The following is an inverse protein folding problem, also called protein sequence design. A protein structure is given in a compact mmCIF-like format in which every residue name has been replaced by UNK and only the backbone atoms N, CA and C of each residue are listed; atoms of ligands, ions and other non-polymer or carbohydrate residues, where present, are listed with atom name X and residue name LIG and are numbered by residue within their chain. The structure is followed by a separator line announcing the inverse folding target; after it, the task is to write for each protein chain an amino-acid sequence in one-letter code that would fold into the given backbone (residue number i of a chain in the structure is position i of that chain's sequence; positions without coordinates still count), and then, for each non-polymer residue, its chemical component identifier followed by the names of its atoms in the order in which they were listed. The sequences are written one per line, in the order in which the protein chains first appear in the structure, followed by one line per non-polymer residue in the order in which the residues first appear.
data_IF_685770404454
#
_entry.id   IF_685770404454
#
_cell.length_a   1.000
_cell.length_b   1.000
_cell.length_c   1.000
_cell.angle_alpha   90.00
_cell.angle_beta   90.00
_cell.angle_gamma   90.00
#
_symmetry.space_group_name_H-M   'P 1'
#
loop_
_entity.id
_entity.type
_entity.pdbx_description
1 polymer ?
#
# COMPACT_ATOMS: atom_id res chain seq x y z
N UNK A 1 30.03 91.16 -11.55
CA UNK A 1 28.70 92.29 -12.25
C UNK A 1 27.32 91.00 -11.82
N UNK A 2 27.02 91.09 -10.26
CA UNK A 2 26.12 91.05 -9.78
C UNK A 2 25.35 89.51 -9.41
N UNK A 3 25.61 89.55 -8.13
CA UNK A 3 24.83 89.68 -6.52
C UNK A 3 23.34 89.60 -7.20
N UNK A 4 22.76 88.58 -6.30
CA UNK A 4 22.00 88.41 -5.11
C UNK A 4 21.11 87.52 -4.67
N UNK A 5 21.34 86.68 -4.21
CA UNK A 5 20.82 87.24 -2.02
C UNK A 5 19.87 85.89 -2.16
N UNK A 6 20.50 85.51 -0.53
CA UNK A 6 19.76 84.67 -0.09
C UNK A 6 18.17 85.16 0.15
N UNK A 7 17.03 84.39 1.22
CA UNK A 7 17.12 84.04 2.26
C UNK A 7 16.32 82.62 2.49
N UNK A 8 16.92 82.03 3.74
CA UNK A 8 16.50 81.40 5.13
C UNK A 8 15.01 81.13 5.44
N UNK A 9 14.42 80.29 5.59
CA UNK A 9 13.60 79.59 6.79
C UNK A 9 13.09 78.36 6.24
N UNK A 10 13.07 77.08 7.33
CA UNK A 10 12.51 77.12 8.35
C UNK A 10 12.53 75.87 8.13
N UNK A 11 12.47 74.69 8.92
CA UNK A 11 11.95 73.60 10.37
C UNK A 11 10.94 73.26 9.58
N UNK A 12 10.91 71.74 9.45
CA UNK A 12 10.18 70.86 9.38
C UNK A 12 10.38 69.37 10.02
N UNK A 13 9.48 69.66 11.69
CA UNK A 13 10.04 68.23 12.17
C UNK A 13 9.33 66.85 11.58
N UNK A 14 10.07 66.11 10.85
CA UNK A 14 9.65 64.45 10.28
C UNK A 14 9.44 63.36 11.21
N UNK A 15 8.69 63.11 11.96
CA UNK A 15 8.17 62.32 12.95
C UNK A 15 8.20 61.04 12.39
N UNK A 16 10.07 59.76 12.57
CA UNK A 16 10.40 58.27 12.54
C UNK A 16 8.97 57.90 12.90
N UNK A 17 8.45 57.49 11.53
CA UNK A 17 7.39 56.23 12.18
C UNK A 17 8.33 54.91 11.94
N UNK A 18 8.18 54.51 13.01
CA UNK A 18 9.11 53.19 13.19
C UNK A 18 8.19 51.89 12.71
N UNK A 19 8.11 51.56 11.53
CA UNK A 19 7.60 50.20 11.10
C UNK A 19 8.29 48.96 12.10
N UNK A 20 7.57 48.52 13.68
CA UNK A 20 7.74 47.13 13.90
C UNK A 20 7.12 46.50 12.74
N UNK A 21 8.19 45.54 12.01
CA UNK A 21 8.13 44.31 11.22
C UNK A 21 7.90 43.18 12.16
N UNK A 22 6.25 43.11 12.39
CA UNK A 22 5.93 41.68 13.06
C UNK A 22 6.13 40.40 12.24
N UNK A 23 7.42 39.44 12.15
CA UNK A 23 7.78 38.39 11.10
C UNK A 23 6.49 37.37 12.16
N UNK A 24 5.42 36.81 11.84
CA UNK A 24 4.88 36.20 12.03
C UNK A 24 6.21 34.41 11.42
N UNK A 25 6.41 34.24 12.12
CA UNK A 25 6.89 32.99 12.52
C UNK A 25 5.91 31.55 12.01
N UNK A 26 5.75 31.26 10.32
CA UNK A 26 4.48 30.52 10.14
C UNK A 26 5.30 28.84 11.18
N UNK A 27 5.01 28.49 12.29
CA UNK A 27 5.55 27.41 12.37
C UNK A 27 4.94 26.13 11.33
N UNK A 28 5.71 25.44 10.63
CA UNK A 28 4.77 24.49 10.38
C UNK A 28 5.28 23.56 10.58
N UNK A 29 3.94 22.93 11.57
CA UNK A 29 3.81 21.33 11.74
C UNK A 29 4.06 20.76 11.00
N UNK A 30 4.78 19.91 10.71
CA UNK A 30 4.82 18.57 9.84
C UNK A 30 4.87 17.75 10.78
N UNK A 31 3.54 17.46 10.43
CA UNK A 31 3.22 16.61 11.17
C UNK A 31 3.22 14.81 10.64
N UNK A 32 4.59 14.38 11.47
CA UNK A 32 4.72 13.02 11.46
C UNK A 32 3.27 12.03 11.47
N UNK A 33 3.04 11.84 10.38
CA UNK A 33 2.03 10.68 10.07
C UNK A 33 2.61 9.85 10.95
N UNK A 34 1.96 9.51 12.16
CA UNK A 34 2.39 7.86 12.99
C UNK A 34 2.04 6.63 11.46
N UNK A 35 3.06 5.82 12.07
CA UNK A 35 2.95 4.40 10.85
C UNK A 35 1.77 3.42 11.52
N UNK A 36 0.42 3.85 10.50
CA UNK A 36 -1.24 2.98 11.02
C UNK A 36 -0.48 2.27 12.11
N UNK A 37 -0.90 1.40 13.36
CA UNK A 37 -0.66 0.27 13.89
C UNK A 37 -1.87 -0.74 13.14
N UNK A 38 -0.68 -1.88 13.03
CA UNK A 38 -1.46 -3.03 12.34
C UNK A 38 -2.21 -3.75 13.30
N UNK A 39 -3.41 -3.98 12.60
CA UNK A 39 -4.34 -5.14 14.02
C UNK A 39 -3.51 -6.09 14.32
N UNK A 40 -4.04 -6.85 15.34
CA UNK A 40 -3.70 -8.06 16.10
C UNK A 40 -3.40 -8.62 14.67
N UNK A 41 -4.89 -9.44 13.93
CA UNK A 41 -4.50 -9.95 12.65
C UNK A 41 -3.77 -10.07 11.17
N UNK A 42 -3.26 -9.05 11.38
CA UNK A 42 -2.36 -8.29 10.32
C UNK A 42 -0.94 -8.84 10.86
N UNK A 43 -0.72 -8.23 11.79
CA UNK A 43 0.71 -8.63 12.78
C UNK A 43 0.37 -9.99 13.01
N UNK A 44 0.03 -10.76 12.87
CA UNK A 44 0.15 -12.14 12.93
C UNK A 44 0.56 -13.00 11.61
N UNK A 45 0.05 -12.50 10.43
CA UNK A 45 0.46 -12.68 9.11
C UNK A 45 2.25 -12.82 9.03
N UNK A 46 2.71 -12.10 10.45
CA UNK A 46 4.00 -11.81 9.99
C UNK A 46 5.02 -12.54 11.01
N UNK A 47 4.37 -12.38 12.32
CA UNK A 47 5.06 -12.91 13.48
C UNK A 47 4.77 -14.70 13.26
N UNK A 48 3.83 -15.39 12.98
CA UNK A 48 3.94 -16.74 12.68
C UNK A 48 4.84 -17.32 11.95
N UNK A 49 4.97 -16.44 10.99
CA UNK A 49 6.31 -17.26 10.57
C UNK A 49 7.83 -16.22 10.56
N UNK A 50 7.95 -15.20 11.54
CA UNK A 50 8.89 -14.73 11.64
C UNK A 50 10.24 -13.60 10.67
N UNK A 51 8.92 -13.21 10.40
CA UNK A 51 9.37 -11.92 9.57
C UNK A 51 8.65 -10.71 9.28
N UNK A 52 9.51 -9.60 9.20
CA UNK A 52 9.01 -8.39 9.45
C UNK A 52 7.56 -7.71 8.52
N UNK A 53 6.65 -6.93 9.12
CA UNK A 53 5.78 -6.26 8.46
C UNK A 53 6.63 -5.66 7.53
N UNK A 54 6.11 -4.99 6.19
CA UNK A 54 6.89 -4.20 5.41
C UNK A 54 7.05 -3.20 5.97
N UNK A 55 7.56 -2.50 5.11
CA UNK A 55 7.78 -0.66 5.10
C UNK A 55 7.61 0.08 3.59
N UNK A 56 8.09 1.23 3.68
CA UNK A 56 7.95 2.11 2.25
C UNK A 56 8.89 1.59 1.88
N UNK A 57 9.80 1.17 2.21
CA UNK A 57 11.51 0.87 0.85
C UNK A 57 11.27 -0.61 0.67
N UNK A 58 10.74 -1.27 1.31
CA UNK A 58 11.04 -3.11 1.29
C UNK A 58 9.31 -3.76 1.40
N UNK A 59 9.56 -5.16 0.98
CA UNK A 59 8.63 -6.25 1.92
C UNK A 59 9.46 -7.29 1.79
N UNK A 60 8.72 -8.62 2.25
CA UNK A 60 9.29 -10.10 2.27
C UNK A 60 8.75 -10.48 1.51
N UNK A 61 8.85 -11.35 0.37
CA UNK A 61 7.89 -12.12 -0.46
C UNK A 61 8.00 -13.58 0.12
N UNK A 62 6.80 -14.20 0.11
CA UNK A 62 6.60 -15.40 0.59
C UNK A 62 6.86 -16.23 0.01
N UNK A 63 7.35 -17.65 -0.33
CA UNK A 63 6.62 -18.69 -1.39
C UNK A 63 7.36 -20.12 -1.04
N UNK A 64 6.65 -20.84 -1.39
CA UNK A 64 7.38 -22.34 -1.49
C UNK A 64 6.23 -23.24 -0.13
N UNK A 65 5.40 -22.75 0.05
CA UNK A 65 4.44 -22.67 1.18
C UNK A 65 5.09 -22.37 2.55
N UNK A 66 4.05 -22.11 2.98
CA UNK A 66 3.87 -21.45 4.41
C UNK A 66 5.04 -20.10 4.70
N UNK A 67 5.91 -19.83 3.89
CA UNK A 67 6.89 -18.67 4.09
C UNK A 67 8.50 -19.84 4.40
N UNK A 68 8.18 -20.75 3.80
CA UNK A 68 9.50 -21.68 4.11
C UNK A 68 10.79 -20.78 3.31
N UNK A 69 10.60 -20.27 2.11
CA UNK A 69 11.32 -19.36 1.01
C UNK A 69 11.06 -18.04 1.05
N UNK A 70 11.95 -16.93 1.10
CA UNK A 70 11.99 -15.88 1.56
C UNK A 70 12.82 -15.03 0.36
N UNK A 71 12.16 -14.01 -0.43
CA UNK A 71 13.38 -13.08 -1.31
C UNK A 71 12.39 -11.59 -0.85
N UNK A 72 13.67 -10.35 -0.70
CA UNK A 72 13.32 -9.45 -0.25
C UNK A 72 12.95 -8.27 -1.61
N UNK A 73 11.92 -8.00 -1.53
CA UNK A 73 11.83 -6.81 -2.61
C UNK A 73 12.01 -5.61 -1.96
N UNK A 74 13.42 -4.97 -2.41
CA UNK A 74 13.54 -3.47 -2.24
C UNK A 74 13.05 -2.85 -3.03
N UNK A 75 11.88 -1.65 -2.82
CA UNK A 75 11.28 -1.26 -3.74
C UNK A 75 12.06 -0.11 -4.30
N UNK A 76 12.45 -0.17 -5.35
CA UNK A 76 13.09 1.43 -6.42
C UNK A 76 12.33 2.36 -7.24
N UNK A 77 12.82 3.67 -6.93
CA UNK A 77 12.27 4.91 -7.57
C UNK A 77 11.01 4.26 -8.88
N UNK A 78 11.71 3.60 -9.69
CA UNK A 78 11.16 3.02 -10.96
C UNK A 78 9.59 2.21 -10.41
N UNK A 79 9.91 1.55 -9.11
CA UNK A 79 8.48 0.66 -8.77
C UNK A 79 8.04 1.28 -8.40
N UNK A 80 8.13 2.57 -7.58
CA UNK A 80 7.39 3.45 -6.64
C UNK A 80 6.52 4.15 -7.87
N UNK A 81 6.96 4.57 -9.00
CA UNK A 81 6.77 5.57 -9.99
C UNK A 81 5.76 4.30 -10.97
N UNK A 82 6.23 3.41 -11.41
CA UNK A 82 5.37 2.47 -12.10
C UNK A 82 3.91 2.03 -11.34
N UNK A 83 4.07 1.92 -9.68
CA UNK A 83 2.97 1.89 -8.87
C UNK A 83 1.69 3.00 -8.81
N UNK A 84 2.55 4.08 -8.74
CA UNK A 84 1.92 5.58 -8.46
C UNK A 84 0.80 5.30 -9.55
N UNK A 85 1.66 5.31 -10.96
CA UNK A 85 1.00 5.31 -12.58
C UNK A 85 -0.11 4.65 -12.66
N UNK A 86 -0.14 3.21 -11.90
CA UNK A 86 -1.17 2.15 -12.25
C UNK A 86 -2.80 2.47 -10.92
N UNK A 87 -2.14 3.07 -9.87
CA UNK A 87 -2.90 3.73 -8.79
C UNK A 87 -3.93 5.06 -9.21
N UNK A 88 -3.18 5.91 -9.65
CA UNK A 88 -3.59 6.78 -10.57
C UNK A 88 -4.57 6.66 -11.49
N UNK A 89 -4.68 5.71 -12.05
CA UNK A 89 -5.74 5.50 -13.12
C UNK A 89 -7.18 5.15 -12.03
N UNK A 90 -6.83 4.23 -11.14
CA UNK A 90 -8.05 3.85 -10.09
C UNK A 90 -8.68 5.48 -9.15
N UNK A 91 -8.17 6.68 -9.45
CA UNK A 91 -7.94 7.59 -8.75
C UNK A 91 -9.91 8.37 -8.66
N UNK A 92 -10.53 7.92 -9.86
CA UNK A 92 -11.93 8.35 -9.83
C UNK A 92 -13.01 7.44 -8.99
N UNK A 93 -12.85 6.36 -8.50
CA UNK A 93 -14.19 5.52 -7.57
C UNK A 93 -13.01 5.03 -6.53
N UNK A 94 -14.10 4.15 -5.69
CA UNK A 94 -13.88 2.90 -5.24
C UNK A 94 -13.57 1.72 -5.98
N UNK A 95 -14.48 1.47 -6.89
CA UNK A 95 -14.93 0.59 -8.22
C UNK A 95 -13.47 0.72 -9.03
N UNK A 96 -13.02 2.02 -9.31
CA UNK A 96 -12.07 2.01 -10.09
C UNK A 96 -10.59 1.62 -9.46
N UNK A 97 -10.20 2.14 -8.18
CA UNK A 97 -9.26 1.83 -7.23
C UNK A 97 -9.36 0.03 -6.79
N UNK A 98 -10.12 -0.28 -6.94
CA UNK A 98 -9.93 -2.15 -6.73
C UNK A 98 -9.46 -2.52 -8.31
N UNK A 99 -9.78 -1.83 -9.07
CA UNK A 99 -9.51 -2.42 -10.76
C UNK A 99 -8.02 -1.95 -10.77
N UNK A 100 -7.28 -0.61 -10.20
CA UNK A 100 -5.95 -0.70 -10.33
C UNK A 100 -5.38 -1.41 -9.34
N UNK A 101 -5.93 -1.83 -7.91
CA UNK A 101 -5.06 -2.84 -7.28
C UNK A 101 -4.87 -3.78 -8.03
N UNK A 102 -5.66 -4.31 -9.00
CA UNK A 102 -5.78 -5.52 -9.33
C UNK A 102 -4.51 -6.06 -10.22
N UNK A 103 -4.17 -4.77 -11.16
CA UNK A 103 -2.71 -4.29 -12.11
C UNK A 103 -1.59 -4.34 -10.78
N UNK A 104 -1.81 -3.90 -9.64
CA UNK A 104 -0.81 -3.88 -9.24
C UNK A 104 -0.19 -5.26 -8.53
N UNK A 105 -1.44 -6.13 -8.40
CA UNK A 105 -1.24 -7.33 -7.88
C UNK A 105 -0.15 -8.14 -8.91
N UNK A 106 -0.23 -7.92 -10.82
CA UNK A 106 0.05 -8.38 -11.58
C UNK A 106 1.05 -7.70 -11.91
N UNK A 107 1.65 -6.18 -11.84
CA UNK A 107 2.89 -5.81 -11.48
C UNK A 107 3.82 -6.20 -10.73
N UNK A 108 3.74 -7.05 -9.18
CA UNK A 108 4.27 -7.12 -8.34
C UNK A 108 4.44 -8.58 -8.73
N UNK A 109 3.14 -9.58 -9.42
CA UNK A 109 3.57 -11.09 -9.96
C UNK A 109 4.84 -11.08 -10.96
N UNK A 110 4.72 -10.24 -11.94
CA UNK A 110 5.85 -9.99 -12.83
C UNK A 110 7.08 -9.39 -12.48
N UNK A 111 6.97 -8.79 -11.75
CA UNK A 111 8.39 -8.23 -10.95
C UNK A 111 9.26 -9.47 -10.49
N UNK A 112 8.17 -10.05 -9.49
CA UNK A 112 9.02 -11.02 -8.53
C UNK A 112 9.07 -12.39 -9.54
N UNK A 113 7.80 -12.98 -9.92
CA UNK A 113 7.77 -14.62 -10.53
C UNK A 113 9.48 -15.05 -11.04
N UNK A 114 9.79 -14.15 -11.98
CA UNK A 114 11.04 -14.61 -12.98
C UNK A 114 12.13 -14.21 -11.93
N UNK A 115 12.23 -14.03 -10.59
CA UNK A 115 13.18 -13.85 -9.91
C UNK A 115 13.23 -15.12 -8.67
N UNK A 116 12.03 -15.23 -8.39
CA UNK A 116 11.98 -15.89 -7.39
C UNK A 116 11.63 -17.59 -8.28
N UNK A 117 11.25 -17.74 -9.49
CA UNK A 117 10.84 -18.82 -10.09
C UNK A 117 9.08 -19.39 -9.87
N UNK A 118 8.18 -18.67 -9.37
CA UNK A 118 7.21 -18.13 -9.55
C UNK A 118 6.09 -17.88 -10.54
N UNK A 119 6.78 -17.51 -11.62
CA UNK A 119 5.94 -17.46 -13.15
C UNK A 119 5.79 -18.69 -13.52
N UNK A 120 5.99 -19.43 -12.98
CA UNK A 120 5.42 -21.13 -13.49
C UNK A 120 4.19 -21.38 -12.87
N UNK A 121 4.42 -20.91 -11.31
CA UNK A 121 3.02 -21.65 -10.94
C UNK A 121 1.64 -22.12 -10.97
N UNK A 122 0.96 -22.76 -10.38
CA UNK A 122 0.04 -23.02 -10.39
C UNK A 122 -0.85 -22.46 -9.77
N UNK A 123 -2.72 -22.05 -10.27
CA UNK A 123 -3.67 -21.87 -9.87
C UNK A 123 -3.93 -22.69 -8.71
N UNK A 124 -4.49 -22.08 -7.96
CA UNK A 124 -4.89 -22.98 -6.00
C UNK A 124 -3.98 -24.12 -6.04
N UNK A 125 -2.26 -23.74 -5.74
CA UNK A 125 -1.79 -24.98 -5.68
C UNK A 125 -1.77 -25.28 -4.27
N UNK A 126 -2.42 -26.61 -3.94
CA UNK A 126 -2.49 -27.33 -3.14
C UNK A 126 -1.68 -28.06 -2.13
N UNK A 127 -1.66 -29.24 -1.19
CA UNK A 127 -0.72 -30.04 -0.84
C UNK A 127 0.16 -30.73 -1.64
N UNK A 128 -0.34 -31.58 -2.86
CA UNK A 128 0.41 -32.01 -3.96
C UNK A 128 1.68 -31.32 -4.14
N UNK A 129 1.56 -29.87 -4.19
CA UNK A 129 3.09 -28.95 -4.73
C UNK A 129 3.65 -28.86 -3.23
N UNK A 130 3.36 -29.11 -2.55
CA UNK A 130 4.25 -28.67 -1.08
C UNK A 130 5.24 -28.64 -1.43
N UNK A 131 6.47 -29.81 -1.84
CA UNK A 131 7.76 -29.62 -2.16
C UNK A 131 8.03 -28.86 -3.16
N UNK A 132 7.30 -27.96 -4.11
CA UNK A 132 7.18 -27.54 -4.95
C UNK A 132 7.66 -25.78 -4.84
N UNK A 133 8.72 -25.70 -4.78
CA UNK A 133 9.69 -24.32 -4.56
C UNK A 133 8.42 -23.14 -5.41
N UNK A 134 7.79 -23.48 -6.61
CA UNK A 134 7.87 -22.42 -7.37
C UNK A 134 6.43 -22.33 -7.28
N UNK A 135 5.61 -22.19 -6.49
CA UNK A 135 4.43 -22.49 -5.91
C UNK A 135 4.00 -21.58 -4.70
N UNK A 136 3.22 -21.22 -4.37
CA UNK A 136 2.75 -20.52 -3.50
C UNK A 136 1.57 -21.20 -2.67
N UNK A 137 1.31 -21.28 -1.31
CA UNK A 137 -0.05 -21.37 -0.75
C UNK A 137 -0.78 -20.08 -0.78
N UNK A 138 -1.81 -20.60 0.00
CA UNK A 138 -3.01 -19.19 0.45
C UNK A 138 -2.21 -18.35 1.32
N UNK A 139 -1.22 -18.75 2.07
CA UNK A 139 -0.63 -18.28 3.31
C UNK A 139 0.11 -17.54 2.39
N UNK A 140 0.65 -17.78 1.73
CA UNK A 140 1.95 -17.24 0.94
C UNK A 140 0.84 -15.70 0.25
N UNK A 141 0.11 -16.29 -0.64
CA UNK A 141 -0.37 -15.28 -1.29
C UNK A 141 -0.99 -13.90 0.08
N UNK A 142 -1.79 -14.64 0.60
CA UNK A 142 -2.22 -13.41 1.91
C UNK A 142 -1.30 -12.68 2.12
N UNK A 143 -0.13 -13.13 2.30
CA UNK A 143 1.17 -12.37 2.85
C UNK A 143 1.67 -11.03 1.96
N UNK A 144 2.15 -11.78 0.91
CA UNK A 144 2.39 -10.82 -0.31
C UNK A 144 1.65 -10.01 -0.44
N UNK A 145 0.12 -10.09 -0.66
CA UNK A 145 -0.86 -8.98 -1.31
C UNK A 145 -1.27 -8.29 0.14
N UNK A 146 -0.97 -8.92 1.28
CA UNK A 146 -1.53 -8.00 2.18
C UNK A 146 -0.32 -7.11 2.43
N UNK A 147 0.92 -7.54 2.17
CA UNK A 147 2.17 -6.54 2.16
C UNK A 147 2.60 -5.45 1.05
N UNK A 148 2.04 -5.78 0.27
CA UNK A 148 1.68 -4.80 -1.06
C UNK A 148 0.81 -3.91 -0.68
N UNK A 149 -0.53 -4.05 -0.47
CA UNK A 149 -1.42 -3.33 -0.38
C UNK A 149 -1.54 -2.00 1.09
N UNK A 150 -0.47 -2.72 2.38
CA UNK A 150 0.24 -1.71 2.98
C UNK A 150 1.44 -0.97 2.69
N UNK A 151 2.51 -1.52 1.76
CA UNK A 151 3.00 -0.43 0.99
C UNK A 151 2.29 0.90 0.34
N UNK A 152 1.17 0.42 -0.72
CA UNK A 152 0.23 1.63 -1.18
C UNK A 152 -0.26 2.24 -0.91
N UNK A 153 -0.38 1.46 0.72
CA UNK A 153 -1.42 2.30 1.48
C UNK A 153 -0.19 3.72 2.21
N UNK A 154 0.77 2.94 3.19
CA UNK A 154 1.76 3.73 3.21
C UNK A 154 2.23 4.79 2.48
N UNK A 155 2.56 4.63 0.58
CA UNK A 155 3.08 6.24 0.01
C UNK A 155 1.62 6.91 -0.37
N UNK A 156 0.41 6.34 0.58
CA UNK A 156 -0.74 7.29 0.07
C UNK A 156 -1.73 6.92 -1.34
N UNK A 157 -1.35 6.25 -1.58
CA UNK A 157 -2.34 5.64 -3.30
C UNK A 157 -3.32 4.84 -3.08
N UNK A 158 -3.97 4.36 -2.29
CA UNK A 158 -4.78 4.04 -1.67
C UNK A 158 -5.75 5.24 -1.08
N UNK A 159 -6.66 5.72 -1.82
CA UNK A 159 -7.74 6.58 -1.54
C UNK A 159 -8.70 6.29 -1.16
N UNK A 160 -9.17 5.55 -1.52
CA UNK A 160 -10.67 4.72 -1.40
C UNK A 160 -11.32 3.56 -0.08
N UNK A 161 -9.91 3.08 -0.44
CA UNK A 161 -9.57 1.64 0.86
C UNK A 161 -8.68 2.16 1.66
N UNK A 162 -8.71 1.33 2.72
CA UNK A 162 -7.47 0.59 4.05
C UNK A 162 -7.56 -0.74 3.66
N UNK A 163 -6.18 -0.82 4.27
CA UNK A 163 -5.99 -2.76 4.19
C UNK A 163 -7.04 -2.75 6.02
N UNK A 164 -7.59 -3.71 5.41
CA UNK A 164 -8.12 -4.38 6.39
C UNK A 164 -7.88 -6.36 6.93
N UNK A 165 -8.06 -6.70 7.76
CA UNK A 165 -7.94 -7.77 8.17
C UNK A 165 -7.84 -9.19 7.51
N UNK A 166 -7.22 -9.85 7.43
CA UNK A 166 -7.19 -11.10 6.08
C UNK A 166 -8.45 -11.88 7.27
N UNK A 167 -9.18 -11.87 5.50
CA UNK A 167 -10.38 -13.14 5.98
C UNK A 167 -10.47 -14.76 6.07
N UNK A 168 -10.63 -15.57 6.27
CA UNK A 168 -10.41 -17.18 6.62
C UNK A 168 -11.51 -17.75 6.14
N UNK A 169 -12.14 -18.62 5.25
CA UNK A 169 -12.98 -19.65 5.05
C UNK A 169 -12.73 -20.84 4.80
N UNK A 170 -13.66 -21.59 4.43
CA UNK A 170 -13.45 -22.92 4.35
C UNK A 170 -13.70 -24.16 6.22
N UNK A 171 -13.91 -25.25 6.18
CA UNK A 171 -14.02 -26.41 7.09
C UNK A 171 -13.69 -27.75 6.49
N UNK A 172 -12.37 -28.26 7.66
CA UNK A 172 -12.22 -29.41 6.93
C UNK A 172 -12.99 -30.47 7.15
N UNK A 173 -14.22 -30.34 7.99
CA UNK A 173 -15.14 -31.33 8.75
C UNK A 173 -15.93 -31.45 7.98
N UNK A 174 -15.98 -30.40 6.57
CA UNK A 174 -17.22 -30.35 6.16
C UNK A 174 -16.83 -30.49 4.63
N UNK A 175 -15.43 -30.91 4.33
CA UNK A 175 -14.54 -30.94 3.54
C UNK A 175 -15.21 -29.53 2.85
N UNK A 176 -15.02 -28.73 3.15
CA UNK A 176 -14.58 -27.28 2.33
C UNK A 176 -13.03 -26.88 2.56
N UNK A 177 -12.24 -26.73 1.73
CA UNK A 177 -10.81 -26.42 1.37
C UNK A 177 -10.68 -25.08 2.10
N UNK A 178 -10.05 -25.29 3.37
CA UNK A 178 -9.22 -23.97 3.96
C UNK A 178 -8.90 -23.31 3.19
N UNK A 179 -8.97 -21.88 3.17
CA UNK A 179 -8.60 -20.58 2.49
C UNK A 179 -8.57 -19.37 3.25
N UNK A 180 -7.53 -18.26 2.65
CA UNK A 180 -7.47 -17.00 3.40
C UNK A 180 -6.97 -16.37 2.14
N UNK A 181 -7.25 -15.00 2.63
CA UNK A 181 -7.35 -13.63 1.88
C UNK A 181 -6.96 -12.35 2.12
N UNK A 182 -5.84 -11.53 1.44
CA UNK A 182 -5.75 -10.30 1.75
C UNK A 182 -7.31 -9.19 1.72
N UNK A 183 -7.61 -8.34 2.51
CA UNK A 183 -8.70 -7.29 2.52
C UNK A 183 -8.30 -6.14 2.33
N UNK A 184 -9.54 -5.50 1.42
CA UNK A 184 -9.59 -4.02 1.47
C UNK A 184 -10.53 -3.75 1.93
N UNK A 185 -10.92 -2.23 3.09
CA UNK A 185 -11.79 -1.89 3.57
C UNK A 185 -12.10 -0.22 2.76
N UNK A 186 -13.80 -0.85 1.86
CA UNK A 186 -13.94 0.79 1.92
C UNK A 186 -14.56 1.65 2.96
N UNK A 187 -13.39 2.75 2.79
CA UNK A 187 -13.87 4.12 3.67
C UNK A 187 -14.93 4.92 4.02
N UNK A 188 -15.62 4.78 2.64
CA UNK A 188 -16.98 5.33 2.98
C UNK A 188 -18.13 4.12 3.52
N UNK A 189 -18.11 3.44 2.83
CA UNK A 189 -19.34 2.10 2.84
C UNK A 189 -18.96 1.07 4.12
N UNK A 190 -17.47 0.95 4.53
CA UNK A 190 -17.05 0.04 5.34
C UNK A 190 -17.08 -1.35 4.76
N UNK A 191 -17.78 -1.52 3.29
CA UNK A 191 -17.65 -3.01 2.99
C UNK A 191 -16.54 -3.33 2.91
N UNK A 192 -16.10 -4.73 3.21
CA UNK A 192 -15.00 -5.35 3.09
C UNK A 192 -14.98 -6.39 1.47
N UNK A 193 -13.56 -5.86 0.99
CA UNK A 193 -13.43 -6.57 -0.28
C UNK A 193 -12.04 -7.64 -0.28
N UNK A 194 -12.52 -8.48 -0.99
CA UNK A 194 -11.06 -9.91 -0.74
C UNK A 194 -10.30 -9.39 -1.67
N UNK A 195 -9.24 -9.46 -1.92
CA UNK A 195 -8.08 -9.18 -3.23
C UNK A 195 -7.39 -10.76 -2.97
N UNK A 196 -8.09 -11.61 -4.07
CA UNK A 196 -7.94 -13.07 -3.76
C UNK A 196 -7.08 -13.77 -5.09
N UNK A 197 -5.32 -13.54 -4.72
CA UNK A 197 -3.99 -14.22 -5.80
C UNK A 197 -4.54 -15.67 -5.86
N UNK A 198 -4.61 -16.39 -4.85
CA UNK A 198 -4.37 -17.84 -4.91
C UNK A 198 -5.15 -18.83 -5.99
N UNK A 199 -6.58 -18.27 -6.67
CA UNK A 199 -7.11 -19.06 -7.22
C UNK A 199 -6.64 -18.25 -8.93
N UNK A 200 -5.41 -17.83 -8.75
CA UNK A 200 -5.27 -17.19 -10.10
C UNK A 200 -3.64 -17.75 -10.41
N UNK A 201 -3.45 -18.38 -11.78
CA UNK A 201 -2.40 -18.22 -12.27
C UNK A 201 -1.02 -17.37 -12.23
N UNK A 202 0.04 -17.49 -12.57
CA UNK A 202 1.04 -16.34 -13.00
C UNK A 202 0.43 -14.70 -13.57
N UNK A 203 0.73 -14.07 -13.09
CA UNK A 203 0.20 -12.59 -13.49
C UNK A 203 -0.64 -12.65 -14.30
N UNK A 204 -1.91 -13.29 -13.56
CA UNK A 204 -3.11 -13.16 -14.05
C UNK A 204 -4.00 -12.06 -13.20
N UNK A 205 -4.99 -11.32 -12.82
CA UNK A 205 -5.94 -10.47 -11.97
C UNK A 205 -6.23 -11.77 -10.67
N UNK A 206 -5.79 -11.15 -9.55
CA UNK A 206 -6.67 -11.32 -8.29
C UNK A 206 -8.30 -11.20 -8.41
N UNK A 207 -8.84 -12.14 -7.99
CA UNK A 207 -10.35 -12.34 -7.54
C UNK A 207 -10.23 -10.74 -6.61
N UNK A 208 -11.38 -10.24 -7.14
CA UNK A 208 -11.89 -9.13 -6.31
C UNK A 208 -13.32 -8.97 -5.93
N UNK A 209 -13.53 -9.06 -4.72
CA UNK A 209 -15.25 -9.23 -4.18
C UNK A 209 -15.77 -8.80 -3.27
N UNK A 210 -16.81 -8.64 -2.73
CA UNK A 210 -17.31 -8.49 -1.22
C UNK A 210 -17.29 -9.82 -0.64
N UNK A 211 -16.56 -9.72 0.58
CA UNK A 211 -16.10 -11.03 1.84
C UNK A 211 -17.23 -11.43 1.69
N UNK A 212 -18.22 -10.90 2.10
CA UNK A 212 -19.85 -11.78 1.94
C UNK A 212 -20.53 -12.50 0.94
N UNK A 213 -19.73 -12.65 -0.37
CA UNK A 213 -19.83 -12.85 -1.54
C UNK A 213 -18.98 -13.92 -1.34
N UNK A 214 -17.40 -13.69 -1.15
CA UNK A 214 -16.21 -14.92 -1.26
C UNK A 214 -16.36 -16.11 -0.22
N UNK A 215 -17.16 -15.62 0.94
CA UNK A 215 -17.20 -16.97 1.90
C UNK A 215 -18.53 -17.95 1.59
N UNK A 216 -18.90 -17.49 0.42
CA UNK A 216 -20.15 -18.16 -0.28
C UNK A 216 -19.59 -19.22 -0.81
N UNK A 217 -18.70 -18.71 -1.84
CA UNK A 217 -17.82 -19.09 -2.95
C UNK A 217 -16.99 -20.57 -2.43
N UNK A 218 -17.31 -22.14 -3.07
CA UNK A 218 -16.59 -23.34 -2.29
C UNK A 218 -15.64 -23.11 -3.70
#
# INVERSE_FOLDING_TARGET
MGETDQPIRSGARGRLVGFLGACLAALSATGAVAAAELSPAVQALYTTVSIYPPSASSMTVCYGFVCRRREVLDFTAGDRRALAQILAAGGASAVAERAAVQKAVIWFDRRMGPIIGTDKRVAKADFRYFDDKHNYDCWDTTRNTTSLLLVLQEWGLLKYHLVGDPHYRGNTLVLQTPHNTAVLVDRATKVEWVVDMWPRGYAQAPDVMTVEKWVKED
#
